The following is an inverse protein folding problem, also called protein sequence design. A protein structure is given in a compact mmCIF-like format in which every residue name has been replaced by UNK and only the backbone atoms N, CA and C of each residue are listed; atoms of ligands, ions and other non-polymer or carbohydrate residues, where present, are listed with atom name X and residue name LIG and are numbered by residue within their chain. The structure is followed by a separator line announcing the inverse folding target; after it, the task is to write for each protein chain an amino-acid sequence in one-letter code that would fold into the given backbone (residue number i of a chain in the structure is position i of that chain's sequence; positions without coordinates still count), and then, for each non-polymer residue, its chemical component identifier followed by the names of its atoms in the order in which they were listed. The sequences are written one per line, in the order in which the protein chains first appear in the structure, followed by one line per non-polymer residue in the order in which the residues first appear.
data_IF_458901764061
#
_entry.id   IF_458901764061
#
_cell.length_a   1.000
_cell.length_b   1.000
_cell.length_c   1.000
_cell.angle_alpha   90.00
_cell.angle_beta   90.00
_cell.angle_gamma   90.00
#
_symmetry.space_group_name_H-M   'P 1'
#
loop_
_entity.id
_entity.type
_entity.pdbx_description
1 polymer ?
#
# COMPACT_ATOMS: atom_id res chain seq x y z
N UNK A 1 22.62 -11.63 13.20
CA UNK A 1 22.74 -10.29 12.53
C UNK A 1 21.60 -10.50 11.59
N UNK A 2 21.04 -9.16 11.60
CA UNK A 2 19.47 -8.95 11.26
C UNK A 2 19.57 -9.40 9.38
N UNK A 3 18.79 -9.58 9.23
CA UNK A 3 18.95 -10.13 7.37
C UNK A 3 18.66 -8.36 6.63
N UNK A 4 19.24 -8.72 5.63
CA UNK A 4 18.75 -7.03 4.86
C UNK A 4 17.69 -7.02 4.36
N UNK A 5 16.66 -8.50 4.27
CA UNK A 5 15.51 -8.74 3.98
C UNK A 5 14.31 -7.45 5.16
N UNK A 6 15.17 -8.02 6.50
CA UNK A 6 14.01 -7.38 7.87
C UNK A 6 14.35 -6.02 8.23
N UNK A 7 15.24 -4.96 7.13
CA UNK A 7 15.57 -3.58 7.55
C UNK A 7 14.30 -2.75 6.90
N UNK A 8 14.10 -1.79 7.04
CA UNK A 8 13.16 -0.36 6.62
C UNK A 8 13.45 -0.21 5.05
N UNK A 9 12.74 -0.72 3.75
CA UNK A 9 13.19 -0.38 2.34
C UNK A 9 13.16 0.44 1.75
N UNK A 10 13.82 1.43 1.38
CA UNK A 10 13.88 2.91 1.08
C UNK A 10 15.10 3.26 -0.57
N UNK A 11 13.71 3.32 -1.73
CA UNK A 11 13.61 3.18 -2.89
C UNK A 11 15.18 3.67 -3.46
N UNK A 12 16.27 2.96 -4.08
CA UNK A 12 16.95 4.46 -4.93
C UNK A 12 18.31 3.89 -3.52
N UNK A 13 18.35 3.16 -2.55
CA UNK A 13 19.26 3.05 -0.88
C UNK A 13 20.12 1.79 -1.18
N UNK A 14 18.90 0.64 -1.68
CA UNK A 14 19.56 -0.67 -1.68
C UNK A 14 19.29 -1.22 -3.22
N UNK A 15 19.83 -2.25 -3.67
CA UNK A 15 20.30 -3.10 -4.59
C UNK A 15 18.46 -3.27 -5.27
N UNK A 16 18.48 -2.56 -6.99
CA UNK A 16 17.42 -3.48 -7.62
C UNK A 16 16.92 -4.48 -7.17
N UNK A 17 15.75 -4.08 -6.90
CA UNK A 17 14.96 -5.63 -7.05
C UNK A 17 13.81 -5.82 -8.06
N UNK A 18 13.79 -6.75 -9.09
CA UNK A 18 13.05 -7.72 -9.71
C UNK A 18 11.33 -7.06 -8.99
N UNK A 19 10.37 -7.35 -10.31
CA UNK A 19 9.60 -7.36 -9.48
C UNK A 19 8.46 -8.51 -9.01
N UNK A 20 8.71 -9.08 -9.03
CA UNK A 20 8.85 -10.37 -8.50
C UNK A 20 9.50 -10.51 -7.21
N UNK A 21 10.40 -10.34 -6.94
CA UNK A 21 11.44 -9.59 -6.01
C UNK A 21 10.43 -8.64 -4.91
N UNK A 22 10.35 -7.72 -5.33
CA UNK A 22 9.52 -6.59 -5.04
C UNK A 22 7.88 -7.03 -4.19
N UNK A 23 7.55 -7.68 -5.30
CA UNK A 23 5.94 -8.11 -4.75
C UNK A 23 6.37 -8.87 -3.98
N UNK A 24 6.98 -10.43 -3.19
CA UNK A 24 7.18 -11.02 -2.40
C UNK A 24 8.16 -10.58 -1.38
N UNK A 25 8.57 -9.46 -1.28
CA UNK A 25 9.13 -8.84 0.23
C UNK A 25 8.65 -7.45 0.30
N UNK A 26 8.05 -6.99 -0.23
CA UNK A 26 7.26 -5.35 -0.24
C UNK A 26 5.71 -5.55 -0.45
N UNK A 27 5.29 -6.45 -1.25
CA UNK A 27 4.00 -7.03 -1.56
C UNK A 27 3.41 -5.85 -2.72
N UNK A 28 2.25 -6.08 -3.46
CA UNK A 28 2.16 -5.73 -4.86
C UNK A 28 1.93 -4.20 -5.17
N UNK A 29 1.78 -3.67 -4.02
CA UNK A 29 1.32 -2.47 -4.40
C UNK A 29 2.77 -0.84 -3.56
N UNK A 30 3.42 -2.12 -3.52
CA UNK A 30 5.20 -1.51 -3.27
C UNK A 30 5.51 -1.89 -4.61
N UNK A 31 5.34 -2.72 -5.34
CA UNK A 31 5.93 -3.46 -6.47
C UNK A 31 5.35 -2.23 -7.53
N UNK A 32 4.40 -2.28 -7.50
CA UNK A 32 3.58 -1.61 -8.25
C UNK A 32 4.48 0.21 -8.30
N UNK A 33 4.57 0.64 -6.98
CA UNK A 33 4.93 1.64 -6.91
C UNK A 33 6.97 1.75 -7.59
N UNK A 34 7.39 1.03 -7.43
CA UNK A 34 8.96 0.42 -8.02
C UNK A 34 8.68 0.59 -9.84
N UNK A 35 7.85 0.03 -10.14
CA UNK A 35 7.80 0.07 -11.35
C UNK A 35 7.49 1.14 -11.86
N UNK A 36 6.46 1.91 -11.46
CA UNK A 36 6.06 3.45 -12.04
C UNK A 36 7.32 4.41 -11.60
N UNK A 37 8.21 4.67 -11.09
CA UNK A 37 9.14 5.00 -10.53
C UNK A 37 10.72 4.81 -11.81
N UNK A 38 10.66 3.39 -12.07
CA UNK A 38 11.94 2.58 -12.57
C UNK A 38 11.26 3.96 -14.10
N UNK A 39 10.05 3.40 -14.36
CA UNK A 39 9.32 4.03 -15.17
C UNK A 39 9.85 5.63 -15.66
N UNK A 40 10.29 6.26 -14.89
CA UNK A 40 10.35 7.79 -14.63
C UNK A 40 8.86 8.56 -14.35
N UNK A 41 7.85 8.09 -14.04
CA UNK A 41 6.67 8.38 -13.68
C UNK A 41 7.21 9.24 -12.08
N UNK A 42 6.05 9.92 -11.93
CA UNK A 42 6.26 11.18 -10.77
C UNK A 42 5.40 10.59 -9.94
N UNK A 43 5.96 9.47 -9.08
CA UNK A 43 5.55 8.75 -7.77
C UNK A 43 6.31 9.28 -6.33
N UNK A 44 5.44 9.96 -5.87
CA UNK A 44 5.54 10.55 -4.41
C UNK A 44 6.84 9.39 -3.99
N UNK A 45 7.84 10.25 -2.71
CA UNK A 45 8.61 9.37 -2.47
C UNK A 45 7.86 8.56 -1.08
N UNK A 46 8.57 7.17 -0.69
CA UNK A 46 7.71 6.68 -0.01
C UNK A 46 8.49 5.18 0.17
N UNK A 47 8.89 4.78 1.59
CA UNK A 47 9.65 3.69 2.51
C UNK A 47 8.30 2.84 2.65
N UNK A 48 9.28 1.37 2.67
CA UNK A 48 8.45 0.25 2.88
C UNK A 48 8.87 -0.13 4.25
N UNK A 49 8.17 -0.71 5.25
CA UNK A 49 8.07 -1.72 6.32
C UNK A 49 7.90 -3.25 5.47
N UNK A 50 9.19 -4.20 5.17
CA UNK A 50 9.10 -5.30 4.68
C UNK A 50 8.05 -6.18 5.41
N UNK A 51 7.54 -7.37 4.62
CA UNK A 51 6.93 -8.47 5.49
C UNK A 51 7.72 -9.19 6.60
N UNK A 52 9.15 -9.45 6.09
CA UNK A 52 10.37 -9.64 7.37
C UNK A 52 10.60 -9.29 8.41
N UNK A 53 9.90 -7.96 8.59
CA UNK A 53 10.02 -7.12 10.12
C UNK A 53 8.34 -7.52 10.80
N UNK A 54 7.31 -7.75 10.56
CA UNK A 54 6.46 -8.66 10.82
C UNK A 54 6.45 -10.26 11.28
N UNK A 55 6.74 -11.30 10.08
CA UNK A 55 7.40 -12.28 10.08
C UNK A 55 7.65 -13.35 11.77
N UNK A 56 8.57 -12.51 12.55
CA UNK A 56 8.86 -13.17 14.17
C UNK A 56 7.44 -13.06 14.91
N UNK A 57 7.05 -11.71 14.75
CA UNK A 57 5.84 -11.59 15.36
C UNK A 57 4.88 -13.39 15.25
N UNK A 58 4.65 -13.61 14.02
CA UNK A 58 3.77 -14.32 13.76
C UNK A 58 4.17 -16.04 13.78
N UNK A 59 5.06 -16.25 13.81
CA UNK A 59 5.97 -17.26 13.84
C UNK A 59 5.22 -18.06 14.70
N UNK A 60 5.21 -19.34 15.08
CA UNK A 60 4.26 -20.48 15.45
C UNK A 60 2.92 -20.63 15.89
N UNK A 61 2.86 -19.19 15.42
CA UNK A 61 0.94 -19.06 15.14
C UNK A 61 0.40 -19.88 14.19
N UNK A 62 -0.83 -20.63 14.30
CA UNK A 62 -1.74 -21.80 13.13
C UNK A 62 -1.93 -20.82 12.08
N UNK A 63 -1.55 -21.26 10.73
CA UNK A 63 -2.05 -20.18 9.56
C UNK A 63 -3.30 -20.75 9.29
N UNK A 64 -4.43 -21.69 10.26
CA UNK A 64 -5.92 -21.41 10.27
C UNK A 64 -6.66 -20.75 10.96
N UNK A 65 -7.65 -20.61 10.45
CA UNK A 65 -8.84 -19.68 10.60
C UNK A 65 -8.70 -19.46 12.08
N UNK A 66 -8.22 -20.70 13.24
CA UNK A 66 -7.96 -20.77 14.56
C UNK A 66 -6.87 -19.83 14.97
N UNK A 67 -5.88 -19.29 14.09
CA UNK A 67 -4.62 -18.71 14.39
C UNK A 67 -5.14 -17.18 14.02
N UNK A 68 -5.83 -16.96 13.02
CA UNK A 68 -6.43 -15.54 12.75
C UNK A 68 -6.73 -14.14 13.73
N UNK A 69 -7.21 -14.59 14.71
CA UNK A 69 -7.66 -13.36 15.68
C UNK A 69 -6.21 -12.95 16.77
N UNK A 70 -5.10 -14.13 17.29
CA UNK A 70 -3.87 -13.82 17.33
C UNK A 70 -2.84 -13.24 16.74
N UNK A 71 -2.98 -13.48 15.51
CA UNK A 71 -2.08 -12.66 13.73
C UNK A 71 -2.64 -11.66 14.16
N UNK A 72 -4.19 -11.13 14.27
CA UNK A 72 -4.40 -9.88 13.88
C UNK A 72 -4.24 -8.70 15.28
N UNK A 73 -4.51 -9.37 16.52
CA UNK A 73 -4.19 -8.53 17.85
C UNK A 73 -2.72 -8.47 18.01
N UNK A 74 -1.70 -9.55 17.49
CA UNK A 74 0.06 -8.98 17.92
C UNK A 74 0.25 -8.03 16.94
N UNK A 75 -0.28 -7.89 16.08
CA UNK A 75 0.32 -7.00 14.63
C UNK A 75 -0.46 -5.50 15.27
N UNK A 76 -1.64 -5.27 15.65
CA UNK A 76 -2.53 -4.68 16.27
C UNK A 76 -1.25 -3.56 17.92
N UNK A 77 -1.11 -5.09 18.23
CA UNK A 77 0.21 -4.11 19.42
C UNK A 77 1.50 -4.27 18.83
N UNK A 78 1.77 -4.40 17.74
CA UNK A 78 3.35 -4.27 16.65
C UNK A 78 3.73 -2.78 17.14
N UNK A 79 5.25 -2.99 17.59
CA UNK A 79 5.99 -2.08 18.11
C UNK A 79 7.08 -1.77 17.23
N UNK A 80 7.13 -0.85 16.26
CA UNK A 80 8.47 -0.83 15.24
C UNK A 80 9.75 -0.79 16.49
N UNK A 81 10.65 -1.92 15.96
CA UNK A 81 11.94 -1.55 16.64
C UNK A 81 12.59 -0.53 16.41
N UNK A 82 13.70 -0.70 17.43
CA UNK A 82 14.61 1.34 17.27
C UNK A 82 15.29 0.90 16.41
N UNK A 83 15.93 0.30 15.53
CA UNK A 83 16.70 0.56 14.24
C UNK A 83 15.97 0.95 13.21
N UNK A 84 14.70 0.14 13.24
CA UNK A 84 13.51 0.35 12.21
C UNK A 84 13.01 2.02 12.29
N UNK A 85 12.80 2.68 13.36
CA UNK A 85 12.13 3.83 14.11
C UNK A 85 12.85 4.87 13.56
N UNK A 86 13.92 4.31 14.37
CA UNK A 86 15.37 5.39 13.62
C UNK A 86 15.53 5.83 12.12
N UNK A 87 15.07 4.74 11.21
CA UNK A 87 15.78 4.90 9.74
C UNK A 87 14.60 5.40 9.39
N UNK A 88 13.02 5.31 9.68
CA UNK A 88 11.98 5.58 9.09
C UNK A 88 12.41 7.09 9.86
N UNK A 89 12.04 7.21 11.00
CA UNK A 89 12.49 8.96 11.61
C UNK A 89 13.32 10.23 10.55
N UNK A 90 13.99 9.56 10.08
CA UNK A 90 15.60 9.97 9.29
C UNK A 90 14.80 10.29 8.08
N UNK A 91 14.32 9.39 7.14
CA UNK A 91 13.66 9.22 6.10
C UNK A 91 12.65 10.35 5.77
N UNK A 92 11.16 10.02 7.26
CA UNK A 92 10.67 11.52 6.66
C UNK A 92 10.80 12.31 7.07
N UNK A 93 12.00 12.80 8.24
CA UNK A 93 12.52 14.26 8.23
C UNK A 93 12.96 14.99 6.96
N UNK A 94 12.94 14.08 6.45
CA UNK A 94 14.04 14.75 4.64
C UNK A 94 13.05 14.97 3.92
N UNK A 95 11.64 14.56 4.23
CA UNK A 95 10.33 14.94 3.38
C UNK A 95 9.74 15.98 3.88
N UNK A 96 10.21 16.69 4.82
CA UNK A 96 9.72 17.41 6.10
C UNK A 96 8.24 16.93 7.25
N UNK A 97 8.31 16.05 7.53
CA UNK A 97 7.47 15.61 8.34
C UNK A 97 7.90 15.82 9.94
N UNK A 98 7.00 16.44 10.61
CA UNK A 98 5.88 16.26 10.45
C UNK A 98 4.56 17.52 9.75
N UNK A 99 5.36 18.67 9.77
CA UNK A 99 4.52 19.72 8.47
C UNK A 99 4.39 19.14 7.05
N UNK A 100 4.87 18.24 6.50
CA UNK A 100 3.87 17.51 5.27
C UNK A 100 3.55 16.08 5.92
N UNK A 101 2.17 15.73 5.77
CA UNK A 101 1.60 14.43 6.12
C UNK A 101 1.94 13.13 5.36
N UNK A 102 1.92 12.14 5.73
CA UNK A 102 2.22 11.19 4.97
C UNK A 102 0.88 10.16 5.21
N UNK A 103 0.97 9.21 4.07
CA UNK A 103 -0.04 8.35 3.79
C UNK A 103 0.42 7.28 4.42
N UNK A 104 -0.38 6.13 4.89
CA UNK A 104 0.21 4.86 5.77
C UNK A 104 -0.45 3.80 4.86
N UNK A 105 -0.32 3.08 4.05
CA UNK A 105 -1.18 2.11 3.18
C UNK A 105 -0.70 0.80 3.16
N UNK A 106 -1.56 -0.27 3.01
CA UNK A 106 -1.07 -1.92 3.10
C UNK A 106 -0.86 -1.97 1.91
N UNK A 107 0.29 -3.13 2.21
CA UNK A 107 0.97 -4.15 0.41
C UNK A 107 1.05 -5.14 1.28
N UNK A 108 0.38 -6.49 0.49
CA UNK A 108 0.71 -7.57 1.14
C UNK A 108 1.63 -8.65 0.03
N UNK A 109 2.36 -9.23 0.72
CA UNK A 109 3.91 -9.75 -0.07
C UNK A 109 3.57 -11.00 -0.67
N UNK A 110 2.51 -11.67 -0.37
CA UNK A 110 1.90 -12.84 -0.66
C UNK A 110 0.55 -12.85 -1.75
N UNK A 111 0.71 -11.27 -2.63
CA UNK A 111 -0.09 -11.07 -3.55
C UNK A 111 0.97 -11.37 -5.03
N UNK A 112 0.71 -12.58 -5.50
CA UNK A 112 0.85 -12.43 -6.95
C UNK A 112 0.14 -11.24 -7.79
N UNK A 113 1.20 -9.87 -7.96
CA UNK A 113 0.52 -9.51 -8.47
C UNK A 113 0.65 -9.00 -10.22
N UNK A 114 0.57 -10.19 -10.40
CA UNK A 114 -0.06 -10.88 -12.18
C UNK A 114 -1.75 -11.20 -11.88
N UNK A 115 -1.99 -11.57 -10.97
CA UNK A 115 -3.34 -12.45 -11.07
C UNK A 115 -4.51 -11.98 -9.78
N UNK A 116 -4.01 -11.75 -9.23
CA UNK A 116 -4.57 -11.21 -7.55
C UNK A 116 -4.53 -9.71 -7.03
N UNK A 117 -5.07 -8.89 -7.40
CA UNK A 117 -4.62 -7.27 -7.40
C UNK A 117 -5.82 -7.35 -6.30
N UNK A 118 -5.79 -6.57 -5.04
CA UNK A 118 -6.90 -6.69 -4.03
C UNK A 118 -7.39 -4.78 -3.78
N UNK A 119 -8.29 -4.68 -5.26
CA UNK A 119 -8.74 -3.22 -5.30
C UNK A 119 -9.44 -2.61 -4.15
N UNK A 120 -9.41 -2.01 -3.54
CA UNK A 120 -10.28 -1.39 -1.75
C UNK A 120 -10.51 -2.13 -0.98
N UNK A 121 -9.45 -3.27 -0.34
CA UNK A 121 -9.92 -4.48 0.49
C UNK A 121 -8.91 -4.09 1.96
N UNK A 122 -8.12 -3.06 1.84
CA UNK A 122 -7.03 -2.95 3.05
C UNK A 122 -6.75 -1.98 3.28
N UNK A 123 -7.45 -1.69 4.58
CA UNK A 123 -6.84 -0.07 4.88
C UNK A 123 -5.67 0.80 4.63
N UNK A 124 -5.87 1.98 4.34
CA UNK A 124 -5.20 3.14 4.58
C UNK A 124 -5.35 4.23 5.16
N UNK A 125 -4.38 4.71 6.19
CA UNK A 125 -4.77 6.20 7.35
C UNK A 125 -4.04 7.43 6.32
N UNK A 126 -4.67 8.09 6.25
CA UNK A 126 -3.98 9.41 5.17
C UNK A 126 -4.16 10.54 6.20
N UNK A 127 -3.56 11.25 5.81
CA UNK A 127 -3.36 12.55 7.00
C UNK A 127 -2.41 12.51 8.05
N UNK A 128 -1.71 11.61 8.01
CA UNK A 128 -0.86 11.18 9.26
C UNK A 128 -0.18 12.59 9.96
N UNK A 129 0.06 13.13 10.42
CA UNK A 129 0.78 14.51 10.82
C UNK A 129 1.69 14.22 12.23
N UNK A 130 1.38 13.50 12.69
CA UNK A 130 2.79 13.07 14.01
C UNK A 130 2.79 11.62 14.14
N UNK A 131 4.16 11.70 14.88
CA UNK A 131 4.80 10.59 15.25
C UNK A 131 3.91 9.36 15.89
N UNK A 132 3.12 9.81 17.34
CA UNK A 132 2.27 8.53 17.59
C UNK A 132 1.40 8.23 16.24
N UNK A 133 0.81 8.69 15.79
CA UNK A 133 -0.55 8.43 14.82
C UNK A 133 0.50 7.70 13.69
N UNK A 134 1.45 7.90 13.26
CA UNK A 134 2.35 7.01 12.32
C UNK A 134 2.45 5.71 13.11
N UNK A 135 2.92 5.74 14.83
CA UNK A 135 3.15 4.47 15.26
C UNK A 135 2.20 3.88 15.23
N UNK A 136 0.84 4.33 15.79
CA UNK A 136 -0.28 3.29 15.29
C UNK A 136 -1.05 3.08 14.48
N UNK A 137 -0.90 4.17 13.13
CA UNK A 137 -1.32 3.74 11.97
C UNK A 137 -0.20 2.45 11.12
N UNK A 138 0.76 2.51 11.49
CA UNK A 138 1.76 1.02 10.84
C UNK A 138 1.35 0.15 11.63
N UNK A 139 0.37 0.21 13.26
CA UNK A 139 0.21 -1.13 14.04
C UNK A 139 -1.25 -1.20 12.82
N UNK A 140 -1.74 -0.74 13.11
CA UNK A 140 -3.33 -1.22 12.03
C UNK A 140 -3.47 -1.07 10.75
N UNK A 141 -2.63 -0.61 10.02
CA UNK A 141 -2.26 -0.95 8.68
C UNK A 141 -1.92 -2.41 8.44
N UNK A 142 -0.76 -3.00 9.29
CA UNK A 142 -0.54 -4.15 9.35
C UNK A 142 -1.41 -4.98 9.57
N UNK A 143 -2.20 -4.96 10.62
CA UNK A 143 -2.77 -5.98 11.29
C UNK A 143 -4.41 -5.97 10.24
N UNK A 144 -4.70 -4.72 9.63
CA UNK A 144 -5.72 -5.16 8.14
C UNK A 144 -5.60 -6.15 7.34
N UNK A 145 -4.64 -6.63 7.41
CA UNK A 145 -3.81 -7.86 6.48
C UNK A 145 -4.83 -8.97 7.08
N UNK A 146 -5.89 -9.37 8.25
CA UNK A 146 -6.61 -9.78 8.49
C UNK A 146 -8.20 -9.70 9.33
N UNK A 147 -8.49 -8.42 8.65
CA UNK A 147 -9.36 -7.67 8.36
C UNK A 147 -10.57 -8.91 7.96
N UNK A 148 -11.82 -8.74 8.37
CA UNK A 148 -12.91 -9.82 8.28
C UNK A 148 -13.07 -9.53 6.53
N UNK A 149 -13.26 -8.34 5.44
CA UNK A 149 -13.00 -8.15 4.49
C UNK A 149 -11.82 -9.12 3.62
N UNK A 150 -10.54 -8.63 4.05
CA UNK A 150 -9.19 -9.21 3.46
C UNK A 150 -9.31 -10.95 3.58
N UNK A 151 -9.84 -11.56 4.49
CA UNK A 151 -9.92 -12.82 5.11
C UNK A 151 -11.15 -13.28 3.96
N UNK A 152 -12.35 -12.48 3.82
CA UNK A 152 -13.53 -13.31 2.81
C UNK A 152 -12.63 -13.41 1.36
N UNK A 153 -11.75 -12.11 0.88
CA UNK A 153 -11.42 -12.11 -0.26
C UNK A 153 -10.32 -13.39 -0.35
N UNK A 154 -9.48 -13.54 0.50
CA UNK A 154 -8.52 -15.08 0.29
C UNK A 154 -8.99 -15.85 0.23
N UNK A 155 -10.37 -16.21 1.10
CA UNK A 155 -11.14 -17.71 0.76
C UNK A 155 -12.06 -17.84 -0.57
N UNK A 156 -12.22 -16.49 -1.16
CA UNK A 156 -12.42 -16.42 -2.52
C UNK A 156 -11.92 -17.25 -3.96
N UNK A 157 -10.57 -15.89 -3.45
CA UNK A 157 -9.30 -16.41 -4.13
C UNK A 157 -8.13 -17.96 -4.20
N UNK A 158 -8.82 -18.73 -3.22
CA UNK A 158 -8.31 -20.05 -2.60
C UNK A 158 -6.66 -19.66 -2.16
N UNK A 159 -6.66 -18.31 -1.34
CA UNK A 159 -5.10 -17.81 -0.57
C UNK A 159 -4.90 -18.23 0.55
N UNK A 160 -3.53 -18.30 0.61
CA UNK A 160 -3.51 -18.90 2.31
C UNK A 160 -3.81 -17.75 3.19
N UNK A 161 -4.83 -18.28 4.03
CA UNK A 161 -5.48 -17.46 5.08
C UNK A 161 -4.56 -16.92 6.30
N UNK A 162 -3.39 -17.32 6.15
CA UNK A 162 -1.85 -16.20 6.87
C UNK A 162 -1.51 -15.42 5.79
N UNK A 163 -1.45 -14.12 5.74
CA UNK A 163 -0.87 -13.35 4.94
C UNK A 163 0.45 -12.52 5.64
N UNK A 164 1.10 -12.37 4.40
CA UNK A 164 2.58 -11.63 4.98
C UNK A 164 1.92 -10.09 4.59
N UNK A 165 2.17 -9.48 6.11
CA UNK A 165 1.17 -8.03 5.34
C UNK A 165 2.70 -6.92 5.83
N UNK A 166 2.94 -6.26 4.20
CA UNK A 166 4.25 -5.27 5.08
C UNK A 166 3.50 -3.44 4.48
N UNK A 167 4.14 -2.96 4.96
CA UNK A 167 3.03 -1.49 5.46
C UNK A 167 3.95 -0.40 4.39
N UNK A 168 3.31 0.35 3.21
CA UNK A 168 4.26 1.75 2.46
C UNK A 168 3.58 2.76 3.33
N UNK A 169 4.97 3.49 3.50
CA UNK A 169 4.96 4.91 4.01
C UNK A 169 4.91 5.70 3.12
N UNK A 170 4.31 6.89 2.73
CA UNK A 170 4.62 7.30 1.67
C UNK A 170 3.62 8.87 1.63
N UNK A 171 4.81 9.59 1.48
CA UNK A 171 4.63 11.29 1.24
C UNK A 171 3.58 12.03 0.70
N UNK A 172 2.33 12.27 1.54
CA UNK A 172 1.02 12.94 0.85
C UNK A 172 0.80 13.88 0.11
N UNK A 173 0.21 13.71 -1.02
CA UNK A 173 0.14 14.65 -1.94
C UNK A 173 -1.02 15.68 -1.29
N UNK A 174 -0.82 17.47 -1.24
CA UNK A 174 -1.95 17.87 -1.23
C UNK A 174 -2.68 18.23 -2.17
N UNK A 175 -3.57 17.35 -2.57
CA UNK A 175 -4.15 16.96 -3.64
C UNK A 175 -5.23 18.42 -4.02
N UNK A 176 -5.51 19.05 -5.01
CA UNK A 176 -6.88 19.88 -5.55
C UNK A 176 -7.56 18.92 -6.01
N UNK A 177 -7.12 17.62 -6.60
CA UNK A 177 -7.92 17.31 -7.33
C UNK A 177 -7.34 15.88 -7.39
N UNK A 178 -7.99 14.91 -7.28
CA UNK A 178 -7.39 12.87 -7.39
C UNK A 178 -8.65 12.47 -8.05
N UNK A 179 -8.11 11.36 -8.55
CA UNK A 179 -8.96 10.12 -9.51
C UNK A 179 -8.37 9.47 -9.78
N UNK A 180 -9.11 7.87 -10.43
CA UNK A 180 -8.55 6.62 -10.96
C UNK A 180 -8.51 6.51 -12.22
N UNK A 181 -8.23 6.36 -13.41
CA UNK A 181 -7.61 5.99 -14.70
C UNK A 181 -7.93 4.62 -14.99
N UNK A 182 -8.71 4.50 -15.94
CA UNK A 182 -8.81 2.95 -16.56
C UNK A 182 -8.12 3.15 -17.52
N UNK A 183 -7.34 2.54 -18.92
CA UNK A 183 -6.61 2.09 -20.12
C UNK A 183 -8.15 1.32 -20.34
N UNK A 184 -8.68 1.01 -19.67
CA UNK A 184 -9.80 -0.14 -20.95
C UNK A 184 -10.88 0.23 -19.54
N UNK A 185 -12.02 0.75 -20.02
CA UNK A 185 -13.48 0.18 -19.79
C UNK A 185 -14.04 -0.35 -20.57
N UNK A 186 -15.11 -1.26 -19.70
CA UNK A 186 -16.21 -2.19 -19.89
C UNK A 186 -16.81 -1.58 -21.22
N UNK A 187 -17.21 -0.30 -21.00
CA UNK A 187 -18.40 0.31 -21.58
C UNK A 187 -17.74 1.39 -22.45
N UNK A 188 -16.69 1.79 -22.70
CA UNK A 188 -15.62 2.42 -23.31
C UNK A 188 -14.63 2.15 -23.91
N UNK A 189 -14.32 0.73 -24.41
CA UNK A 189 -13.12 -0.04 -24.69
C UNK A 189 -12.43 0.50 -25.98
N UNK A 190 -12.58 1.67 -26.79
CA UNK A 190 -11.58 2.12 -27.40
C UNK A 190 -11.43 3.57 -26.37
N UNK A 191 -11.48 3.93 -25.11
CA UNK A 191 -11.08 5.17 -24.17
C UNK A 191 -10.67 5.12 -23.55
N UNK A 192 -9.99 6.00 -22.98
CA UNK A 192 -9.47 6.09 -21.31
C UNK A 192 -10.45 6.44 -20.52
N UNK A 193 -10.68 5.95 -19.44
CA UNK A 193 -12.30 6.31 -18.94
C UNK A 193 -11.39 6.91 -17.34
N UNK A 194 -11.62 8.48 -17.11
CA UNK A 194 -10.71 8.75 -15.86
C UNK A 194 -12.16 9.58 -14.85
N UNK A 195 -11.81 8.84 -13.55
CA UNK A 195 -13.06 9.52 -12.69
C UNK A 195 -12.61 10.47 -11.65
N UNK A 196 -12.70 11.64 -11.56
CA UNK A 196 -11.84 12.40 -10.74
C UNK A 196 -12.66 12.96 -9.81
N UNK A 197 -12.27 13.93 -8.59
CA UNK A 197 -13.04 14.24 -7.24
C UNK A 197 -12.37 15.27 -7.10
N UNK A 198 -12.49 16.55 -6.34
CA UNK A 198 -12.28 17.50 -5.59
C UNK A 198 -11.45 17.30 -4.53
N UNK A 199 -10.53 17.41 -4.46
CA UNK A 199 -9.36 17.07 -2.81
C UNK A 199 -8.81 15.65 -2.88
N UNK A 200 -8.53 15.12 -2.02
CA UNK A 200 -8.14 13.82 -2.08
C UNK A 200 -9.04 12.40 -2.21
N UNK A 201 -8.65 11.45 -2.97
CA UNK A 201 -9.03 10.67 -3.74
C UNK A 201 -9.40 9.53 -2.65
N UNK A 202 -10.04 9.29 -1.28
CA UNK A 202 -10.25 8.58 -0.99
C UNK A 202 -11.69 7.98 -0.86
N UNK A 203 -12.59 9.43 -0.70
CA UNK A 203 -13.84 9.22 -1.02
C UNK A 203 -14.19 8.69 -2.27
N UNK A 204 -13.94 8.91 -3.24
CA UNK A 204 -13.56 8.15 -4.70
C UNK A 204 -13.51 6.68 -4.87
N UNK A 205 -12.27 5.73 -4.36
CA UNK A 205 -12.02 4.69 -3.74
C UNK A 205 -13.46 3.73 -3.18
N UNK A 206 -13.60 4.77 -2.17
CA UNK A 206 -14.76 3.83 -0.82
C UNK A 206 -16.08 4.28 -1.95
N UNK A 207 -15.99 4.43 -2.96
CA UNK A 207 -17.66 5.09 -3.47
C UNK A 207 -18.46 5.64 -3.02
N UNK A 208 -17.74 6.78 -1.77
CA UNK A 208 -18.70 8.20 -1.16
C UNK A 208 -18.61 9.08 -1.86
N UNK A 209 -18.14 9.40 -2.87
CA UNK A 209 -17.85 10.60 -3.54
C UNK A 209 -18.36 10.10 -4.82
N UNK A 210 -19.61 10.75 -5.58
CA UNK A 210 -19.53 10.68 -6.89
C UNK A 210 -18.50 11.78 -7.52
N UNK A 211 -17.97 11.01 -8.93
CA UNK A 211 -16.94 11.61 -9.79
C UNK A 211 -17.68 12.50 -10.54
N UNK A 212 -16.96 13.31 -10.82
CA UNK A 212 -16.79 13.40 -12.65
C UNK A 212 -16.01 12.41 -13.57
N UNK A 213 -16.79 12.27 -14.54
CA UNK A 213 -16.37 11.59 -15.51
C UNK A 213 -15.31 11.95 -16.76
N UNK A 214 -14.32 11.60 -16.89
CA UNK A 214 -13.54 12.25 -18.54
C UNK A 214 -13.52 11.20 -19.15
N UNK A 215 -13.83 11.29 -20.22
CA UNK A 215 -13.53 9.85 -21.09
C UNK A 215 -12.70 10.54 -22.53
N UNK A 216 -11.13 9.85 -22.74
CA UNK A 216 -10.19 10.43 -23.62
C UNK A 216 -10.15 9.21 -24.54
N UNK A 217 -9.94 9.94 -25.85
CA UNK A 217 -9.93 8.67 -26.88
C UNK A 217 -8.05 7.90 -27.09
N UNK A 218 -8.14 6.49 -27.29
CA UNK A 218 -6.62 5.88 -26.79
C UNK A 218 -5.75 6.96 -27.83
N UNK A 219 -6.65 7.08 -29.24
CA UNK A 219 -5.54 7.20 -30.40
C UNK A 219 -5.12 8.19 -30.53
N UNK A 220 -5.78 9.41 -29.96
CA UNK A 220 -5.17 10.84 -29.57
C UNK A 220 -5.01 11.69 -28.43
N UNK A 221 -5.82 11.04 -27.62
CA UNK A 221 -5.87 11.66 -26.79
C UNK A 221 -6.29 12.82 -26.19
N UNK A 222 -7.51 12.92 -27.25
CA UNK A 222 -8.54 14.04 -27.08
C UNK A 222 -9.91 14.02 -26.10
N UNK A 223 -10.10 14.80 -25.46
CA UNK A 223 -11.83 14.52 -24.65
C UNK A 223 -12.89 14.17 -25.54
N UNK A 224 -13.30 13.09 -25.11
CA UNK A 224 -14.72 12.73 -25.62
C UNK A 224 -15.99 13.11 -25.08
N UNK A 225 -15.74 13.09 -23.93
CA UNK A 225 -16.80 13.07 -22.86
C UNK A 225 -16.41 13.89 -21.35
#
# INVERSE_FOLDING_TARGET
MASENSQLFVPGRQSALSFAQAAARLGGKAAGLLRLRALGLPVPEFVVLPAALFEPLLAGLPTTTAGLAERCARLSSYEVPPATRAALCQALLAWDFPAQPVAVRSSVADEDGEANAFPGMMDSVLSVSDWPALWGAVARVAASAYSERALVYRRHRGLPLAARPAVVVQRQVAARAAGVLFTTFPEYPQELASHAVAGLGEGLVNGQLVPEEFCLSKANGQLVS
#
